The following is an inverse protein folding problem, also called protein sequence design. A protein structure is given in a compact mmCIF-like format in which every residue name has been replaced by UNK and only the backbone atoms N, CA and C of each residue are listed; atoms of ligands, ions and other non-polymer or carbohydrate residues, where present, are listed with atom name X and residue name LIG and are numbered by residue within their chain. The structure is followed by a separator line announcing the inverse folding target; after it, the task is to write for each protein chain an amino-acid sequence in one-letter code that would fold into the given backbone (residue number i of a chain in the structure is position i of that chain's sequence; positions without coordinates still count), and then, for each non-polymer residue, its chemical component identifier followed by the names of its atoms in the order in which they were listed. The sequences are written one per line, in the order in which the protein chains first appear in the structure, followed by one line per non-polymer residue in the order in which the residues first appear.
data_IF_743359073003
#
_entry.id   IF_743359073003
#
_cell.length_a   1.000
_cell.length_b   1.000
_cell.length_c   1.000
_cell.angle_alpha   90.00
_cell.angle_beta   90.00
_cell.angle_gamma   90.00
#
_symmetry.space_group_name_H-M   'P 1'
#
loop_
_entity.id
_entity.type
_entity.pdbx_description
1 polymer ?
#
# COMPACT_ATOMS: atom_id res chain seq x y z
N UNK A 1 -1.05 -19.57 -9.45
CA UNK A 1 0.54 -18.77 -9.40
C UNK A 1 0.55 -17.77 -9.19
N UNK A 2 1.13 -17.26 -8.29
CA UNK A 2 0.88 -15.33 -7.77
C UNK A 2 2.08 -14.80 -8.85
N UNK A 3 1.31 -13.78 -9.54
CA UNK A 3 2.13 -13.75 -10.84
C UNK A 3 3.17 -12.55 -9.86
N UNK A 4 4.61 -12.31 -11.09
CA UNK A 4 5.36 -11.02 -11.05
C UNK A 4 4.55 -9.69 -10.43
N UNK A 5 3.40 -9.36 -10.95
CA UNK A 5 2.41 -8.40 -10.44
C UNK A 5 1.94 -8.42 -9.19
N UNK A 6 1.70 -9.32 -8.43
CA UNK A 6 1.18 -9.45 -7.07
C UNK A 6 2.37 -9.09 -6.20
N UNK A 7 3.62 -10.08 -6.70
CA UNK A 7 4.97 -9.80 -5.35
C UNK A 7 5.41 -8.48 -5.73
N UNK A 8 5.61 -7.70 -7.27
CA UNK A 8 5.63 -6.06 -7.12
C UNK A 8 4.51 -5.23 -6.07
N UNK A 9 3.72 -5.67 -6.27
CA UNK A 9 2.46 -4.58 -5.44
C UNK A 9 2.76 -5.01 -4.24
N UNK A 10 2.52 -5.96 -3.56
CA UNK A 10 2.87 -6.30 -2.18
C UNK A 10 4.55 -5.16 -1.91
N UNK A 11 5.35 -5.51 -2.26
CA UNK A 11 6.71 -4.75 -2.17
C UNK A 11 6.39 -3.23 -1.85
N UNK A 12 5.78 -2.53 -3.01
CA UNK A 12 5.21 -1.12 -3.25
C UNK A 12 4.51 -0.96 -1.59
N UNK A 13 3.57 -1.69 -1.40
CA UNK A 13 2.69 -1.28 -0.63
C UNK A 13 3.45 -1.44 0.96
N UNK A 14 3.99 -2.69 0.99
CA UNK A 14 5.20 -2.39 1.88
C UNK A 14 6.18 -1.42 2.12
N UNK A 15 6.80 -0.91 0.87
CA UNK A 15 8.08 0.08 1.22
C UNK A 15 6.95 1.34 1.54
N UNK A 16 5.57 1.52 0.91
CA UNK A 16 5.09 2.97 1.49
C UNK A 16 4.30 2.89 2.89
N UNK A 17 4.12 1.67 3.16
CA UNK A 17 4.02 1.42 5.30
C UNK A 17 5.32 1.79 5.62
N UNK A 18 6.11 1.36 5.35
CA UNK A 18 7.58 1.86 5.66
C UNK A 18 7.77 3.44 5.93
N UNK A 19 7.58 4.15 5.19
CA UNK A 19 7.37 5.38 4.50
C UNK A 19 6.51 6.00 5.81
N UNK A 20 5.58 5.12 5.75
CA UNK A 20 4.05 6.22 6.58
C UNK A 20 4.81 6.04 8.13
N UNK A 21 5.25 4.87 8.34
CA UNK A 21 5.68 4.94 9.84
C UNK A 21 6.88 5.97 10.59
N UNK A 22 7.82 5.80 9.48
CA UNK A 22 9.16 6.78 9.44
C UNK A 22 8.39 8.18 9.84
N UNK A 23 7.68 8.73 8.76
CA UNK A 23 7.08 9.64 8.85
C UNK A 23 6.07 10.07 10.13
N UNK A 24 5.55 8.97 10.40
CA UNK A 24 4.80 8.83 12.03
C UNK A 24 5.89 9.28 13.06
N UNK A 25 6.87 8.77 12.90
CA UNK A 25 7.61 8.56 14.37
C UNK A 25 8.90 9.82 13.88
N UNK A 26 8.83 10.51 12.83
CA UNK A 26 9.38 12.02 12.93
C UNK A 26 9.03 13.20 13.17
N UNK A 27 8.04 12.81 12.32
CA UNK A 27 7.05 14.28 12.45
C UNK A 27 5.41 14.22 12.95
N UNK A 28 5.48 13.03 13.65
CA UNK A 28 3.71 12.75 14.27
C UNK A 28 2.64 12.43 13.48
N UNK A 29 1.80 11.68 14.34
CA UNK A 29 0.42 11.26 12.89
C UNK A 29 -0.67 11.93 12.46
N UNK A 30 -0.33 13.60 12.98
CA UNK A 30 -1.34 14.45 12.30
C UNK A 30 -0.50 15.02 11.68
N UNK A 31 1.11 15.23 11.38
CA UNK A 31 1.79 16.23 10.60
C UNK A 31 0.99 15.31 8.66
N UNK A 32 1.10 16.92 7.89
CA UNK A 32 0.31 16.95 6.82
C UNK A 32 0.87 15.84 5.53
N UNK A 33 2.54 15.48 5.91
CA UNK A 33 3.09 14.55 4.90
C UNK A 33 2.61 13.29 5.71
N UNK A 34 2.65 13.08 6.87
CA UNK A 34 1.93 11.66 7.73
C UNK A 34 0.60 11.21 7.02
N UNK A 35 -0.31 12.08 6.90
CA UNK A 35 -1.42 11.85 6.69
C UNK A 35 -1.40 12.07 5.25
N UNK A 36 -1.04 12.22 4.36
CA UNK A 36 -0.67 12.15 2.48
C UNK A 36 -0.13 11.07 2.54
N UNK A 37 0.81 10.51 3.25
CA UNK A 37 1.45 9.11 2.97
C UNK A 37 -0.10 7.90 3.31
N UNK A 38 -0.57 8.33 4.53
CA UNK A 38 -1.55 7.23 5.07
C UNK A 38 -2.49 7.32 3.71
N UNK A 39 -2.83 8.36 3.40
CA UNK A 39 -3.94 8.39 1.80
C UNK A 39 -3.25 7.50 0.41
N UNK A 40 -1.91 7.78 0.64
CA UNK A 40 -1.26 7.09 -0.63
C UNK A 40 -1.11 5.29 -0.53
N UNK A 41 -0.91 5.09 0.75
CA UNK A 41 -1.30 3.68 1.14
C UNK A 41 -2.70 2.94 1.65
N UNK A 42 -3.38 3.98 1.31
CA UNK A 42 -4.85 3.49 1.03
C UNK A 42 -5.94 3.13 -0.50
N UNK A 43 -4.70 4.24 -0.99
CA UNK A 43 -4.95 4.01 -2.41
C UNK A 43 -4.26 2.49 -3.21
N UNK A 44 -3.09 2.77 -2.87
CA UNK A 44 -2.64 1.48 -3.40
C UNK A 44 -3.16 -0.01 -2.73
N UNK A 45 -3.76 -0.10 -1.39
CA UNK A 45 -4.44 -1.10 -0.78
C UNK A 45 -5.57 -1.68 -1.74
N UNK A 46 -6.58 -0.24 -2.06
CA UNK A 46 -7.62 -0.42 -2.86
C UNK A 46 -7.10 -1.24 -4.55
N UNK A 47 -6.00 -0.15 -4.98
CA UNK A 47 -5.77 -1.19 -6.31
C UNK A 47 -5.62 -1.97 -6.47
N UNK A 48 -4.80 -3.01 -5.16
CA UNK A 48 -4.15 -4.23 -5.12
C UNK A 48 -5.60 -4.65 -4.76
N UNK A 49 -6.74 -4.43 -3.78
CA UNK A 49 -8.12 -5.27 -4.22
C UNK A 49 -8.90 -5.39 -5.29
N UNK A 50 -8.77 -4.44 -5.78
CA UNK A 50 -8.84 -4.23 -7.42
C UNK A 50 -8.71 -5.21 -7.58
N UNK A 51 -7.19 -5.54 -8.13
CA UNK A 51 -6.76 -6.41 -9.17
C UNK A 51 -7.06 -7.80 -8.38
N UNK A 52 -7.15 -7.91 -7.20
CA UNK A 52 -7.34 -9.45 -7.04
C UNK A 52 -8.68 -9.95 -7.11
N UNK A 53 -9.93 -8.84 -7.33
CA UNK A 53 -11.35 -8.81 -6.74
C UNK A 53 -11.28 -9.38 -8.54
N UNK A 54 -10.80 -8.40 -9.35
CA UNK A 54 -10.87 -8.85 -11.16
C UNK A 54 -10.29 -10.08 -11.24
N UNK A 55 -9.02 -10.68 -10.77
CA UNK A 55 -8.61 -11.39 -10.81
C UNK A 55 -9.27 -12.74 -11.33
N UNK A 56 -10.12 -13.26 -11.96
CA UNK A 56 -10.79 -14.67 -11.21
C UNK A 56 -9.69 -15.77 -11.43
N UNK A 57 -9.35 -16.12 -10.35
CA UNK A 57 -8.91 -17.56 -10.15
C UNK A 57 -8.55 -17.64 -8.43
N UNK A 58 -9.37 -17.92 -8.13
CA UNK A 58 -10.00 -18.88 -7.12
C UNK A 58 -10.92 -19.79 -7.81
N UNK A 59 -9.46 -21.00 -8.81
CA UNK A 59 -10.33 -21.73 -9.22
C UNK A 59 -9.01 -22.49 -9.14
#
# INVERSE_FOLDING_TARGET
MFSSLHKEMMDLIENKRIELVQSAECNGIQAAETVNRGRELNELLNCYQRLITISPDGE
#
